data_IF_886878675987
#
_entry.id   IF_886878675987
#
_cell.length_a   1.000
_cell.length_b   1.000
_cell.length_c   1.000
_cell.angle_alpha   90.00
_cell.angle_beta   90.00
_cell.angle_gamma   90.00
#
_symmetry.space_group_name_H-M   'P 1'
#
loop_
_entity.id
_entity.type
_entity.pdbx_description
1 polymer ?
#
# COMPACT_ATOMS: atom_id res chain seq x y z
N UNK A 1 -12.58 8.89 -11.95
CA UNK A 1 -12.10 7.19 -11.47
C UNK A 1 -11.06 7.02 -11.83
N UNK A 2 -10.38 7.78 -10.57
CA UNK A 2 -8.85 7.47 -10.34
C UNK A 2 -8.79 6.92 -8.51
N UNK A 3 -9.93 6.54 -8.30
CA UNK A 3 -9.42 6.39 -6.74
C UNK A 3 -9.92 5.08 -6.29
N UNK A 4 -10.45 4.29 -7.18
CA UNK A 4 -10.88 2.93 -7.07
C UNK A 4 -9.39 2.14 -8.03
N UNK A 5 -8.88 1.27 -7.58
CA UNK A 5 -7.07 0.76 -8.34
C UNK A 5 -7.89 -0.93 -8.52
N UNK A 6 -8.49 -1.24 -7.41
CA UNK A 6 -8.58 -2.72 -7.48
C UNK A 6 -9.88 -3.42 -7.91
N UNK A 7 -10.46 -4.32 -8.76
CA UNK A 7 -11.81 -5.14 -8.74
C UNK A 7 -12.66 -4.72 -7.87
N UNK A 8 -12.65 -5.17 -6.52
CA UNK A 8 -13.12 -4.93 -5.47
C UNK A 8 -13.69 -3.90 -4.75
N UNK A 9 -12.83 -2.79 -5.06
CA UNK A 9 -13.06 -1.37 -4.51
C UNK A 9 -14.12 -0.73 -6.06
N UNK A 10 -13.77 -1.26 -7.29
CA UNK A 10 -15.24 -1.09 -7.91
C UNK A 10 -16.35 -1.46 -8.18
N UNK A 11 -15.93 -2.77 -7.35
CA UNK A 11 -17.75 -3.66 -7.41
C UNK A 11 -18.26 -3.08 -6.37
N UNK A 12 -17.53 -2.54 -4.76
CA UNK A 12 -17.84 -2.54 -3.73
C UNK A 12 -18.90 -0.82 -3.93
N UNK A 13 -18.28 0.43 -4.71
CA UNK A 13 -18.78 1.38 -4.93
C UNK A 13 -20.53 1.40 -5.18
N UNK A 14 -20.90 0.87 -6.01
CA UNK A 14 -22.25 0.59 -6.55
C UNK A 14 -22.50 -0.05 -6.10
N UNK A 15 -22.57 -0.95 -4.77
CA UNK A 15 -23.24 -1.61 -4.01
C UNK A 15 -23.48 -0.56 -2.72
N UNK A 16 -22.26 0.21 -2.02
CA UNK A 16 -22.44 1.22 -1.18
C UNK A 16 -23.37 2.71 -1.29
N UNK A 17 -23.63 2.72 -2.61
CA UNK A 17 -23.97 3.80 -3.31
C UNK A 17 -26.00 3.75 -3.46
N UNK A 18 -26.14 1.93 -3.74
CA UNK A 18 -27.29 1.85 -3.33
C UNK A 18 -27.64 1.54 -2.17
N UNK A 19 -27.01 0.90 -0.81
CA UNK A 19 -27.47 0.84 0.09
C UNK A 19 -27.53 2.16 1.32
N UNK A 20 -25.96 2.58 0.79
CA UNK A 20 -26.02 3.72 2.36
C UNK A 20 -25.05 4.64 1.44
N UNK A 21 -25.60 5.19 0.72
CA UNK A 21 -25.52 6.62 -0.01
C UNK A 21 -24.39 7.61 0.61
N UNK A 22 -25.02 8.12 1.65
CA UNK A 22 -24.07 9.00 2.56
C UNK A 22 -22.88 8.99 2.81
N UNK A 23 -22.36 7.20 2.71
CA UNK A 23 -20.94 7.28 3.24
C UNK A 23 -20.01 6.85 2.08
N UNK A 24 -20.67 7.40 0.74
CA UNK A 24 -20.07 7.24 -0.34
C UNK A 24 -19.11 8.43 -0.13
N UNK A 25 -19.26 9.46 0.16
CA UNK A 25 -18.10 10.70 -0.15
C UNK A 25 -16.71 10.26 0.91
N UNK A 26 -17.38 10.05 2.29
CA UNK A 26 -15.80 9.29 3.30
C UNK A 26 -15.41 8.06 3.05
N UNK A 27 -16.14 7.32 2.09
CA UNK A 27 -15.72 5.81 1.91
C UNK A 27 -14.55 6.26 0.47
N UNK A 28 -14.59 7.09 -0.10
CA UNK A 28 -13.45 7.73 -1.29
C UNK A 28 -12.88 8.42 -0.88
N UNK A 29 -13.11 9.13 -0.07
CA UNK A 29 -11.69 9.89 0.80
C UNK A 29 -10.70 9.03 1.52
N UNK A 30 -11.24 8.25 2.06
CA UNK A 30 -10.58 6.98 2.86
C UNK A 30 -9.87 6.46 2.16
N UNK A 31 -10.22 5.83 1.18
CA UNK A 31 -9.50 4.98 0.37
C UNK A 31 -8.31 4.74 -0.40
N UNK A 32 -8.02 6.17 -0.56
CA UNK A 32 -6.29 5.83 -1.01
C UNK A 32 -5.11 5.69 0.74
N UNK A 33 -5.95 6.03 1.71
CA UNK A 33 -5.02 6.27 3.33
C UNK A 33 -5.17 4.91 3.64
N UNK A 34 -6.13 4.20 3.75
CA UNK A 34 -6.83 2.71 3.87
C UNK A 34 -6.12 1.69 3.09
N UNK A 35 -5.70 1.80 1.61
CA UNK A 35 -4.83 1.45 0.67
C UNK A 35 -3.17 1.11 1.45
N UNK A 36 -2.84 2.48 1.63
CA UNK A 36 -1.87 2.88 1.79
C UNK A 36 -1.20 2.28 3.00
N UNK A 37 -1.85 1.95 4.16
CA UNK A 37 -1.82 1.52 5.20
C UNK A 37 -1.74 -0.13 5.40
N UNK A 38 -3.12 -1.06 4.70
CA UNK A 38 -2.94 -2.20 4.11
C UNK A 38 -1.57 -2.34 3.63
N UNK A 39 -0.85 -1.80 2.34
CA UNK A 39 0.43 -2.20 1.63
C UNK A 39 1.80 -1.93 2.60
N UNK A 40 1.63 -1.22 3.51
CA UNK A 40 2.55 -0.93 4.70
C UNK A 40 2.96 -2.15 5.50
N UNK A 41 2.14 -2.55 6.12
CA UNK A 41 2.45 -3.59 6.41
C UNK A 41 3.31 -4.92 6.17
N UNK A 42 2.71 -5.46 4.80
CA UNK A 42 3.52 -6.12 4.29
C UNK A 42 4.50 -5.75 4.07
N UNK A 43 4.72 -4.34 3.31
CA UNK A 43 6.22 -3.88 3.07
C UNK A 43 6.70 -3.88 4.11
N UNK A 44 6.41 -3.50 5.46
CA UNK A 44 7.09 -3.58 6.64
C UNK A 44 8.15 -4.97 6.69
N UNK A 45 7.24 -6.45 6.27
CA UNK A 45 8.08 -7.59 6.24
C UNK A 45 8.98 -8.02 5.03
N UNK A 46 8.85 -7.09 4.18
CA UNK A 46 9.55 -7.37 2.59
C UNK A 46 10.61 -6.70 3.24
N UNK A 47 10.80 -5.30 3.75
CA UNK A 47 12.58 -4.55 3.87
C UNK A 47 13.06 -5.27 5.17
N UNK A 48 12.39 -5.84 6.33
CA UNK A 48 13.03 -6.13 7.72
C UNK A 48 13.19 -7.41 7.80
N UNK A 49 12.62 -8.45 7.53
CA UNK A 49 12.45 -10.07 7.71
C UNK A 49 13.36 -10.34 6.05
N UNK A 50 14.57 -11.25 6.82
CA UNK A 50 15.39 -11.98 6.31
C UNK A 50 14.91 -13.20 5.11
N UNK A 51 13.78 -12.29 4.42
CA UNK A 51 13.03 -13.13 3.17
C UNK A 51 14.18 -14.11 2.27
N UNK A 52 14.31 -15.26 1.88
CA UNK A 52 15.31 -16.09 1.02
C UNK A 52 15.31 -15.89 -0.33
N UNK A 53 14.08 -15.10 -0.85
CA UNK A 53 14.16 -14.43 -2.35
C UNK A 53 14.27 -13.34 -2.44
N UNK A 54 14.67 -12.05 -1.44
CA UNK A 54 14.96 -10.86 -1.68
C UNK A 54 16.57 -10.85 -1.46
N UNK A 55 16.50 -10.50 -2.93
CA UNK A 55 18.70 -10.64 -3.21
C UNK A 55 18.80 -9.64 -2.85
N UNK A 56 18.20 -8.25 -2.76
CA UNK A 56 19.18 -7.48 -2.38
C UNK A 56 17.91 -6.00 -1.43
N UNK A 57 18.44 -4.91 -0.83
CA UNK A 57 17.84 -3.88 -0.08
C UNK A 57 18.94 -2.77 0.02
N UNK A 58 18.10 -1.58 -0.93
CA UNK A 58 18.68 -0.31 -1.14
C UNK A 58 17.44 0.79 -0.49
N UNK A 59 17.98 1.43 0.36
CA UNK A 59 17.36 3.11 1.21
C UNK A 59 18.16 4.15 0.47
N UNK A 60 17.23 4.88 -0.21
CA UNK A 60 17.55 5.89 -0.69
C UNK A 60 16.70 6.87 0.17
N UNK A 61 16.68 8.42 -0.50
CA UNK A 61 16.14 9.28 -0.14
C UNK A 61 14.71 9.43 0.00
N UNK A 62 14.39 8.50 -1.39
CA UNK A 62 12.76 8.42 -1.85
C UNK A 62 12.21 7.59 -1.59
N UNK A 63 13.07 6.09 -0.32
CA UNK A 63 11.95 5.22 -0.47
C UNK A 63 13.33 3.76 0.20
N UNK A 64 12.68 2.87 -0.22
CA UNK A 64 13.48 1.49 -0.28
C UNK A 64 13.30 0.77 -1.56
N UNK A 65 14.08 0.58 -1.79
CA UNK A 65 14.34 -0.77 -3.59
C UNK A 65 14.86 -2.05 -3.19
N UNK A 66 13.66 -3.22 -2.74
CA UNK A 66 13.90 -4.37 -3.21
C UNK A 66 14.02 -4.75 -4.30
N UNK A 67 15.68 -5.81 -4.33
CA UNK A 67 15.78 -6.56 -5.82
C UNK A 67 15.38 -8.01 -5.78
N UNK A 68 14.36 -8.77 -6.00
CA UNK A 68 14.05 -9.58 -6.17
C UNK A 68 15.13 -10.77 -6.49
N UNK A 69 14.82 -12.25 -6.40
CA UNK A 69 16.34 -13.56 -6.96
C UNK A 69 15.44 -13.31 -8.22
N UNK A 70 14.33 -13.56 -8.74
CA UNK A 70 13.67 -13.46 -9.99
C UNK A 70 14.08 -12.61 -11.12
N UNK A 71 14.67 -11.43 -10.67
CA UNK A 71 14.90 -10.18 -11.62
C UNK A 71 13.83 -9.08 -11.43
N UNK A 72 12.92 -9.46 -10.62
CA UNK A 72 11.80 -8.21 -10.62
C UNK A 72 11.91 -7.09 -9.44
N UNK A 73 11.58 -6.20 -9.37
CA UNK A 73 11.94 -4.39 -8.42
C UNK A 73 10.32 -4.35 -7.75
N UNK A 74 10.53 -4.19 -6.30
CA UNK A 74 9.62 -3.51 -5.73
C UNK A 74 10.25 -2.20 -5.15
N UNK A 75 9.74 -1.31 -5.31
CA UNK A 75 9.34 0.04 -5.27
C UNK A 75 8.77 0.49 -3.81
N UNK A 76 8.80 1.23 -2.34
CA UNK A 76 7.97 1.83 -1.72
C UNK A 76 8.77 2.56 -0.93
N UNK A 77 7.73 3.24 0.27
CA UNK A 77 8.50 4.25 1.22
C UNK A 77 9.68 4.11 1.91
N UNK A 78 9.52 4.95 2.99
CA UNK A 78 10.68 4.42 3.89
C UNK A 78 9.99 3.71 4.55
N UNK A 79 10.48 2.73 5.50
CA UNK A 79 9.90 1.64 6.08
C UNK A 79 10.61 1.72 7.49
N UNK A 80 9.87 2.34 8.75
CA UNK A 80 10.46 2.39 10.19
C UNK A 80 9.77 1.21 10.39
N UNK A 81 10.88 0.43 11.18
CA UNK A 81 10.58 -0.82 12.01
C UNK A 81 10.06 -0.48 13.02
N UNK A 82 10.14 0.24 13.87
CA UNK A 82 9.31 1.08 15.08
C UNK A 82 8.32 1.81 14.73
N UNK A 83 7.97 2.00 13.80
CA UNK A 83 6.90 3.44 13.45
C UNK A 83 5.60 2.52 14.24
N UNK A 84 4.57 2.84 14.47
CA UNK A 84 3.28 2.56 15.52
C UNK A 84 1.91 3.62 14.50
N UNK A 85 1.39 3.41 13.98
CA UNK A 85 0.28 4.25 13.14
C UNK A 85 0.08 4.13 11.69
N UNK A 86 -0.93 5.08 11.07
CA UNK A 86 -1.11 5.28 9.60
C UNK A 86 -0.08 5.94 8.97
N UNK A 87 0.73 5.67 8.05
CA UNK A 87 1.69 6.16 7.47
C UNK A 87 1.18 6.77 6.09
N UNK A 88 1.38 7.91 6.27
CA UNK A 88 0.83 8.38 5.08
C UNK A 88 2.11 8.33 3.52
N UNK A 89 2.97 7.06 3.27
CA UNK A 89 3.66 6.64 2.33
C UNK A 89 2.58 6.96 0.84
N UNK A 90 3.70 7.54 0.13
CA UNK A 90 3.66 7.87 -1.07
C UNK A 90 3.73 6.59 -1.83
N UNK A 91 3.31 6.05 -2.13
CA UNK A 91 3.36 4.62 -2.98
C UNK A 91 3.52 4.85 -4.67
N UNK A 92 4.74 4.85 -4.90
CA UNK A 92 5.13 5.52 -6.59
C UNK A 92 4.53 4.11 -7.54
#
# INVERSE_FOLDING_TARGET
>A
MRVCRTAAERDFVPELRRERPELLAAYLAALPGARAAVLARPWRGLVHEPLPWVASRTSGGDGVTLRLTDGRRLHGPPSDPWARGQQSARWS
#
